data_IF_016189838775
#
_entry.id   IF_016189838775
#
_cell.length_a   1.000
_cell.length_b   1.000
_cell.length_c   1.000
_cell.angle_alpha   90.00
_cell.angle_beta   90.00
_cell.angle_gamma   90.00
#
_symmetry.space_group_name_H-M   'P 1'
#
loop_
_entity.id
_entity.type
_entity.pdbx_description
1 polymer ?
#
# COMPACT_ATOMS: atom_id res chain seq x y z
N UNK A 1 23.09 -0.28 2.75
CA UNK A 1 22.47 0.24 4.09
C UNK A 1 21.39 -0.66 4.72
N UNK A 2 21.13 -1.82 4.79
CA UNK A 2 20.36 -2.41 5.36
C UNK A 2 19.80 -2.75 6.75
N UNK A 3 20.23 -2.11 7.55
CA UNK A 3 20.29 -1.91 9.32
C UNK A 3 18.60 -1.24 9.46
N UNK A 4 18.20 -0.54 9.03
CA UNK A 4 17.13 0.14 9.82
C UNK A 4 15.94 -0.45 9.39
N UNK A 5 15.48 -1.37 8.16
CA UNK A 5 14.24 -1.95 7.49
C UNK A 5 14.38 -3.28 8.43
N UNK A 6 15.31 -3.68 8.86
CA UNK A 6 15.06 -5.10 9.03
C UNK A 6 14.57 -4.92 10.71
N UNK A 7 15.22 -3.35 11.77
CA UNK A 7 14.41 -3.30 12.85
C UNK A 7 12.96 -2.74 13.03
N UNK A 8 12.50 -2.25 11.40
CA UNK A 8 10.81 -1.82 11.31
C UNK A 8 10.27 -3.19 11.52
N UNK A 9 10.49 -4.29 10.47
CA UNK A 9 10.22 -5.28 10.50
C UNK A 9 10.17 -6.03 11.82
N UNK A 10 10.95 -6.41 12.58
CA UNK A 10 10.93 -7.38 13.93
C UNK A 10 10.15 -6.28 14.58
N UNK A 11 10.26 -5.37 14.88
CA UNK A 11 9.30 -4.28 16.09
C UNK A 11 7.59 -4.90 15.31
N UNK A 12 7.51 -4.97 13.76
CA UNK A 12 6.20 -5.04 13.53
C UNK A 12 5.34 -6.34 13.83
N UNK A 13 6.77 -7.28 14.05
CA UNK A 13 6.51 -8.74 13.91
C UNK A 13 6.00 -8.64 15.81
N UNK A 14 6.71 -8.70 16.46
CA UNK A 14 6.05 -7.76 17.90
C UNK A 14 4.98 -7.22 18.38
N UNK A 15 4.42 -6.92 17.33
CA UNK A 15 3.41 -5.96 17.53
C UNK A 15 2.17 -6.71 16.86
N UNK A 16 2.57 -7.55 16.23
CA UNK A 16 1.34 -8.50 15.16
C UNK A 16 0.92 -9.79 16.10
N UNK A 17 2.44 -10.31 16.86
CA UNK A 17 2.31 -11.78 17.49
C UNK A 17 1.66 -11.28 18.63
N UNK A 18 1.64 -9.74 19.61
CA UNK A 18 0.58 -9.26 20.65
C UNK A 18 -0.55 -8.79 20.48
N UNK A 19 -1.19 -8.96 19.27
CA UNK A 19 -2.20 -8.30 18.65
C UNK A 19 -2.36 -7.21 19.13
N UNK A 20 -1.70 -6.25 18.59
CA UNK A 20 -1.53 -5.05 19.36
C UNK A 20 -1.22 -3.70 17.99
N UNK A 21 -2.90 -3.78 17.56
CA UNK A 21 -2.88 -3.55 15.82
C UNK A 21 -3.07 -1.96 16.19
N UNK A 22 -3.66 -1.38 17.23
CA UNK A 22 -3.65 0.20 17.01
C UNK A 22 -1.68 0.63 17.01
N UNK A 23 -1.11 0.21 17.76
CA UNK A 23 0.39 0.41 18.02
C UNK A 23 1.62 -0.05 16.57
N UNK A 24 0.81 -0.99 16.03
CA UNK A 24 1.14 -1.46 14.60
C UNK A 24 0.69 -0.82 13.90
N UNK A 25 -0.48 -0.08 13.28
CA UNK A 25 -0.60 0.89 12.93
C UNK A 25 0.07 2.26 12.32
N UNK A 26 0.09 2.70 14.11
CA UNK A 26 0.92 4.10 14.07
C UNK A 26 2.11 3.63 13.81
N UNK A 27 2.77 2.20 14.12
CA UNK A 27 4.49 1.91 14.25
C UNK A 27 4.44 2.24 12.48
N UNK A 28 3.91 1.62 11.23
CA UNK A 28 3.75 1.47 9.98
C UNK A 28 3.38 2.71 9.75
N UNK A 29 3.04 3.84 10.37
CA UNK A 29 2.73 5.25 9.76
C UNK A 29 3.87 5.57 9.97
N UNK A 30 4.53 5.51 10.96
CA UNK A 30 6.00 6.12 10.80
C UNK A 30 6.80 5.72 10.15
N UNK A 31 6.75 4.19 9.70
CA UNK A 31 7.92 3.17 8.74
C UNK A 31 7.92 3.86 7.47
N UNK A 32 6.90 4.68 7.04
CA UNK A 32 6.60 5.52 5.74
C UNK A 32 6.89 4.09 4.77
N UNK A 33 6.89 3.42 4.43
CA UNK A 33 6.82 2.04 3.99
C UNK A 33 5.83 1.10 3.42
N UNK A 34 5.74 1.20 2.35
CA UNK A 34 4.90 0.30 0.91
C UNK A 34 4.77 -1.20 1.33
N UNK A 35 5.51 -1.37 1.34
CA UNK A 35 6.54 -2.64 1.60
C UNK A 35 6.37 -3.17 2.92
N UNK A 36 6.38 -2.65 3.90
CA UNK A 36 6.16 -2.96 5.45
C UNK A 36 4.50 -2.93 5.50
N UNK A 37 4.09 -2.19 5.47
CA UNK A 37 2.00 -2.03 5.23
C UNK A 37 1.94 -3.09 4.74
N UNK A 38 2.08 -3.73 3.34
CA UNK A 38 1.79 -4.86 2.53
C UNK A 38 2.20 -6.07 3.32
N UNK A 39 3.13 -6.58 4.05
CA UNK A 39 2.94 -7.29 4.92
C UNK A 39 2.42 -7.76 6.00
N UNK A 40 1.80 -6.93 6.66
CA UNK A 40 0.72 -6.83 7.60
C UNK A 40 -0.45 -6.47 7.46
N UNK A 41 -0.78 -5.95 6.27
CA UNK A 41 -2.36 -5.10 6.19
C UNK A 41 -3.51 -6.18 5.93
N UNK A 42 -3.21 -7.83 5.64
CA UNK A 42 -3.92 -8.84 6.21
C UNK A 42 -4.31 -8.52 7.46
N UNK A 43 -3.73 -8.86 8.48
CA UNK A 43 -4.13 -9.06 9.94
C UNK A 43 -4.74 -7.58 9.96
N UNK A 44 -4.80 -5.78 9.45
CA UNK A 44 -5.25 -4.83 10.02
C UNK A 44 -6.62 -4.72 9.39
N UNK A 45 -6.33 -4.96 7.77
CA UNK A 45 -8.04 -4.72 7.30
C UNK A 45 -9.31 -5.48 7.55
N UNK A 46 -9.39 -6.50 8.72
CA UNK A 46 -10.82 -6.65 9.02
C UNK A 46 -11.26 -5.99 9.94
N UNK A 47 -10.67 -4.89 10.83
CA UNK A 47 -10.63 -4.07 11.89
C UNK A 47 -10.55 -2.55 11.81
N UNK A 48 -9.80 -2.28 10.79
CA UNK A 48 -8.58 -0.40 10.47
C UNK A 48 -8.49 -0.55 9.28
N UNK A 49 -10.23 -1.13 8.60
CA UNK A 49 -9.92 -0.72 6.80
C UNK A 49 -9.83 0.74 6.30
N UNK A 50 -10.02 1.30 7.10
CA UNK A 50 -10.35 2.78 6.56
C UNK A 50 -8.94 3.51 7.28
N UNK A 51 -8.10 3.04 8.52
CA UNK A 51 -6.57 3.64 8.69
C UNK A 51 -5.85 2.55 7.72
N UNK A 52 -5.72 1.87 6.93
CA UNK A 52 -4.90 1.09 6.40
C UNK A 52 -5.17 1.55 5.21
N UNK A 53 -6.82 2.43 4.45
CA UNK A 53 -6.78 2.88 3.33
C UNK A 53 -6.03 4.12 3.48
N UNK A 54 -5.81 4.82 4.09
CA UNK A 54 -5.35 6.03 4.57
C UNK A 54 -3.99 6.46 4.73
N UNK A 55 -3.66 5.37 4.60
CA UNK A 55 -1.83 4.70 5.07
C UNK A 55 -1.41 4.63 3.39
N UNK A 56 -2.52 3.32 2.69
CA UNK A 56 -2.12 2.98 1.34
C UNK A 56 -2.06 4.45 0.43
N UNK A 57 -3.31 5.02 0.47
CA UNK A 57 -3.69 6.59 -0.49
C UNK A 57 -2.29 7.42 -0.37
N UNK A 58 -2.01 7.84 1.44
CA UNK A 58 -0.59 8.85 1.55
C UNK A 58 0.75 8.49 0.73
N UNK A 59 0.58 6.65 1.06
CA UNK A 59 2.30 6.03 0.53
C UNK A 59 2.39 6.08 -1.06
N UNK A 60 1.24 5.91 -1.58
CA UNK A 60 1.01 5.64 -2.76
C UNK A 60 0.98 6.56 -3.59
N UNK A 61 0.33 7.34 -3.40
CA UNK A 61 0.28 9.10 -3.88
C UNK A 61 1.69 9.56 -4.07
N UNK A 62 2.48 9.40 -2.79
CA UNK A 62 3.81 9.82 -2.56
C UNK A 62 4.67 9.40 -3.54
N UNK A 63 4.72 8.37 -3.47
CA UNK A 63 5.33 6.96 -4.60
C UNK A 63 5.14 7.41 -6.04
N UNK A 64 4.14 7.25 -6.41
CA UNK A 64 3.85 8.12 -7.85
C UNK A 64 4.39 10.01 -8.10
N UNK A 65 3.93 10.25 -6.51
CA UNK A 65 5.04 11.87 -7.21
C UNK A 65 6.53 11.63 -7.48
N UNK A 66 6.83 10.91 -6.62
CA UNK A 66 8.35 10.67 -6.55
C UNK A 66 9.04 10.06 -8.03
N UNK A 67 7.99 8.92 -8.18
CA UNK A 67 8.70 7.82 -9.20
C UNK A 67 7.84 8.03 -10.61
N UNK A 68 8.56 8.40 -12.08
CA UNK A 68 7.94 8.46 -12.96
C UNK A 68 7.99 7.38 -14.21
N UNK A 69 7.45 6.33 -14.49
CA UNK A 69 7.49 5.73 -15.72
C UNK A 69 7.04 4.28 -15.60
N UNK A 70 7.26 3.46 -16.93
CA UNK A 70 6.46 1.95 -16.36
C UNK A 70 7.14 0.90 -15.31
N UNK A 71 7.67 1.04 -14.74
CA UNK A 71 8.45 0.39 -13.63
C UNK A 71 7.50 0.97 -12.30
N UNK A 72 7.42 1.91 -11.99
CA UNK A 72 6.13 2.57 -10.69
C UNK A 72 4.74 2.18 -11.04
N UNK A 73 4.63 2.63 -12.24
CA UNK A 73 3.20 1.78 -12.67
C UNK A 73 3.00 0.34 -12.77
N UNK A 74 3.86 -0.32 -13.10
CA UNK A 74 3.84 -1.64 -12.83
C UNK A 74 3.53 -1.87 -11.18
N UNK A 75 4.71 -1.57 -10.74
CA UNK A 75 4.53 -1.66 -8.83
C UNK A 75 3.30 -1.13 -8.51
N UNK A 76 2.31 -0.17 -9.18
CA UNK A 76 1.18 0.46 -8.27
C UNK A 76 0.17 -0.66 -8.58
N UNK A 77 0.11 -1.26 -10.02
CA UNK A 77 -0.53 -2.72 -10.38
C UNK A 77 -0.63 -3.63 -9.64
N UNK A 78 1.34 -4.39 -9.32
CA UNK A 78 1.14 -5.26 -8.41
C UNK A 78 0.51 -5.17 -6.76
N UNK A 79 0.69 -3.99 -6.11
CA UNK A 79 0.01 -3.58 -5.16
C UNK A 79 -1.74 -3.52 -5.07
N UNK A 80 -2.33 -2.76 -5.94
CA UNK A 80 -3.66 -3.23 -5.97
C UNK A 80 -4.11 -4.50 -5.68
N UNK A 81 -3.17 -5.44 -7.12
CA UNK A 81 -3.39 -6.89 -7.44
C UNK A 81 -4.00 -7.85 -5.83
N UNK A 82 -2.73 -7.20 -5.05
CA UNK A 82 -2.12 -7.39 -3.62
C UNK A 82 -3.38 -7.38 -2.80
N UNK A 83 -3.84 -6.10 -2.69
CA UNK A 83 -4.91 -5.54 -1.87
C UNK A 83 -6.03 -6.58 -2.36
N UNK A 84 -6.50 -6.75 -3.54
CA UNK A 84 -7.59 -7.74 -3.77
C UNK A 84 -7.47 -9.07 -2.98
N UNK A 85 -6.81 -9.42 -3.20
CA UNK A 85 -6.00 -10.78 -3.04
C UNK A 85 -6.11 -11.13 -1.09
N UNK A 86 -5.58 -9.93 -0.23
CA UNK A 86 -6.10 -9.87 0.93
C UNK A 86 -7.37 -9.19 1.57
N UNK A 87 -8.11 -9.36 0.92
CA UNK A 87 -9.47 -9.20 0.67
C UNK A 87 -10.16 -8.14 0.88
N UNK A 88 -9.52 -7.03 0.16
CA UNK A 88 -9.84 -5.37 0.12
C UNK A 88 -9.69 -5.15 -0.89
N UNK A 89 -11.13 -5.64 -2.55
CA UNK A 89 -10.91 -5.18 -3.66
C UNK A 89 -11.72 -3.85 -3.96
N UNK A 90 -11.88 -3.36 -2.73
CA UNK A 90 -13.17 -2.16 -2.47
C UNK A 90 -12.29 -0.86 -2.20
N UNK A 91 -11.09 -1.57 -1.46
CA UNK A 91 -9.85 -0.38 -1.90
C UNK A 91 -9.11 -0.23 -2.67
N UNK A 92 -9.18 -1.43 -3.33
CA UNK A 92 -8.35 -1.16 -4.33
C UNK A 92 -8.73 -0.05 -5.45
N UNK A 93 -10.23 -0.43 -5.98
CA UNK A 93 -10.81 -0.13 -6.88
C UNK A 93 -11.08 1.19 -6.18
N UNK A 94 -11.16 1.80 -4.72
CA UNK A 94 -11.15 3.64 -4.53
C UNK A 94 -9.73 3.97 -4.79
N UNK A 95 -8.74 2.92 -4.94
CA UNK A 95 -7.14 3.83 -5.08
C UNK A 95 -7.35 3.77 -6.49
N UNK A 96 -7.86 2.71 -7.71
CA UNK A 96 -7.64 2.95 -8.89
C UNK A 96 -8.54 4.55 -9.70
N UNK A 97 -10.09 4.58 -8.96
CA UNK A 97 -10.33 6.00 -9.24
C UNK A 97 -9.42 7.19 -8.71
N UNK A 98 -8.90 7.34 -7.73
CA UNK A 98 -8.12 8.07 -7.44
C UNK A 98 -6.72 8.86 -8.06
N UNK A 99 -6.69 7.37 -8.73
CA UNK A 99 -5.21 7.43 -9.66
C UNK A 99 -5.32 8.11 -10.74
N UNK A 100 -6.73 7.54 -11.24
CA UNK A 100 -6.98 8.09 -12.47
C UNK A 100 -7.45 9.65 -12.32
N UNK A 101 -7.92 10.02 -11.88
CA UNK A 101 -8.46 11.40 -11.12
C UNK A 101 -7.29 12.11 -11.03
N UNK A 102 -6.24 11.75 -10.23
CA UNK A 102 -4.98 12.66 -9.70
C UNK A 102 -3.71 12.71 -10.90
N UNK A 103 -3.74 11.90 -11.88
CA UNK A 103 -2.61 11.40 -12.78
C UNK A 103 -3.42 10.84 -14.27
N UNK A 104 -4.64 11.41 -14.27
CA UNK A 104 -4.84 11.29 -15.80
C UNK A 104 -3.71 11.38 -17.05
N UNK A 105 -2.65 12.19 -16.83
CA UNK A 105 -1.67 12.43 -18.41
C UNK A 105 -0.76 11.27 -18.19
N UNK A 106 -0.47 10.40 -16.97
CA UNK A 106 0.20 9.77 -17.57
C UNK A 106 0.08 8.17 -17.84
N UNK A 107 -0.28 8.42 -19.09
CA UNK A 107 -0.21 7.09 -20.20
C UNK A 107 0.29 5.58 -19.46
N UNK A 108 1.44 5.39 -19.35
CA UNK A 108 1.83 4.03 -18.31
C UNK A 108 1.56 3.72 -17.19
N UNK A 109 0.65 4.49 -16.49
CA UNK A 109 0.17 4.55 -15.07
C UNK A 109 -1.51 3.69 -15.76
N UNK A 110 -2.15 4.66 -16.61
CA UNK A 110 -3.64 4.57 -17.03
C UNK A 110 -3.64 3.35 -17.48
N UNK A 111 -2.49 2.29 -18.78
CA UNK A 111 -1.95 1.04 -19.19
C UNK A 111 -2.21 0.11 -18.29
N UNK A 112 -1.38 0.28 -17.00
CA UNK A 112 -1.21 -0.61 -15.88
C UNK A 112 -2.78 -0.88 -15.60
N UNK A 113 -3.20 0.59 -14.72
CA UNK A 113 -4.74 0.08 -14.40
C UNK A 113 -5.89 0.15 -15.05
N UNK A 114 -5.57 -0.26 -16.45
CA UNK A 114 -6.38 -0.89 -17.51
C UNK A 114 -6.09 -2.21 -17.33
N UNK A 115 -4.91 -2.80 -17.36
CA UNK A 115 -4.97 -4.27 -17.16
C UNK A 115 -5.19 -4.96 -16.11
N UNK A 116 -5.45 -3.92 -14.75
CA UNK A 116 -5.86 -4.24 -13.74
C UNK A 116 -7.03 -5.71 -14.00
N UNK A 117 -6.96 -6.57 -13.40
CA UNK A 117 -7.89 -7.91 -13.50
C UNK A 117 -7.85 -8.63 -14.42
N UNK A 118 -7.23 -8.26 -15.43
CA UNK A 118 -7.57 -9.38 -16.94
C UNK A 118 -6.44 -10.68 -16.70
#
# INVERSE_FOLDING_TARGET
MPASQQKWQAIAIVYASEERYEDLIDYLRRANSIELLAQFDHLLLPRYQEEVGQLYRILLLQYLKNHIGYRPSRRIRELLEHLAQVGAPELAASLIALFKASYPERQSLMEELKSYGR
#
